data_IF_443074071060
#
_entry.id   IF_443074071060
#
_cell.length_a   1.000
_cell.length_b   1.000
_cell.length_c   1.000
_cell.angle_alpha   90.00
_cell.angle_beta   90.00
_cell.angle_gamma   90.00
#
_symmetry.space_group_name_H-M   'P 1'
#
loop_
_entity.id
_entity.type
_entity.pdbx_description
1 polymer ?
#
# COMPACT_ATOMS: atom_id res chain seq x y z
N UNK A 1 46.74 4.01 25.10
CA UNK A 1 45.85 3.96 26.22
C UNK A 1 43.70 4.29 26.49
N UNK A 2 43.02 3.11 26.40
CA UNK A 2 41.80 3.02 25.47
C UNK A 2 41.37 2.97 24.01
N UNK A 3 41.17 1.28 23.99
CA UNK A 3 40.00 0.90 23.60
C UNK A 3 38.69 1.24 24.53
N UNK A 4 37.30 0.96 23.91
CA UNK A 4 36.59 0.72 22.32
C UNK A 4 35.08 1.81 22.37
N UNK A 5 34.97 1.64 21.14
CA UNK A 5 33.15 1.15 20.86
C UNK A 5 32.93 0.88 19.94
N UNK A 6 32.67 -0.56 19.84
CA UNK A 6 32.14 -1.32 18.79
C UNK A 6 30.70 -1.12 19.06
N UNK A 7 30.12 -0.45 18.08
CA UNK A 7 28.47 -0.41 18.47
C UNK A 7 27.84 -1.66 17.23
N UNK A 8 27.39 -2.90 18.09
CA UNK A 8 26.88 -4.20 17.54
C UNK A 8 26.00 -3.59 16.88
N UNK A 9 25.97 -3.73 15.04
CA UNK A 9 25.29 -3.68 14.30
C UNK A 9 24.67 -5.43 14.09
N UNK A 10 23.08 -4.73 14.82
CA UNK A 10 22.54 -5.86 14.80
C UNK A 10 21.88 -6.11 13.13
N UNK A 11 22.30 -7.20 12.67
CA UNK A 11 21.52 -7.25 11.10
C UNK A 11 19.79 -7.27 11.26
N UNK A 12 19.09 -6.02 10.89
CA UNK A 12 17.68 -6.50 9.82
C UNK A 12 16.34 -5.27 10.43
N UNK A 13 16.81 -3.64 10.78
CA UNK A 13 16.10 -3.23 10.70
C UNK A 13 16.53 -1.72 10.77
N UNK A 14 16.29 -1.29 9.75
CA UNK A 14 16.44 -0.15 9.27
C UNK A 14 15.38 0.92 9.20
N UNK A 15 15.49 1.54 10.61
CA UNK A 15 14.35 2.52 11.25
C UNK A 15 15.21 3.80 10.06
N UNK A 16 13.96 4.01 9.04
CA UNK A 16 14.41 5.44 8.54
C UNK A 16 14.94 7.08 9.70
N UNK A 17 15.99 6.90 9.32
CA UNK A 17 16.49 8.64 9.89
C UNK A 17 16.09 9.76 9.37
N UNK A 18 14.76 10.38 9.74
CA UNK A 18 14.29 11.71 9.91
C UNK A 18 15.08 13.15 9.00
N UNK A 19 16.13 12.81 9.75
CA UNK A 19 16.88 13.82 9.51
C UNK A 19 17.97 14.18 8.66
N UNK A 20 17.80 12.75 8.03
CA UNK A 20 18.93 12.62 6.02
C UNK A 20 18.10 11.53 5.28
N UNK A 21 17.00 11.72 4.64
CA UNK A 21 16.51 10.93 3.74
C UNK A 21 17.49 10.14 3.17
N UNK A 22 18.19 8.90 3.13
CA UNK A 22 18.50 8.20 2.28
C UNK A 22 18.46 7.82 0.73
N UNK A 23 17.13 7.82 0.81
CA UNK A 23 16.84 7.61 -0.80
C UNK A 23 15.56 8.42 -0.94
N UNK A 24 15.57 8.87 -2.75
CA UNK A 24 14.70 9.41 -3.29
C UNK A 24 12.96 9.07 -2.68
N UNK A 25 13.02 7.77 -2.29
CA UNK A 25 11.74 7.53 -1.57
C UNK A 25 10.95 7.71 -0.31
N UNK A 26 12.05 8.23 0.50
CA UNK A 26 12.33 8.44 2.01
C UNK A 26 11.52 9.46 2.17
N UNK A 27 11.44 10.29 1.05
CA UNK A 27 10.49 11.73 1.53
C UNK A 27 9.32 11.88 1.19
N UNK A 28 8.65 11.04 0.34
CA UNK A 28 7.40 11.26 -0.10
C UNK A 28 7.04 10.01 1.30
N UNK A 29 7.21 8.45 1.41
CA UNK A 29 6.62 8.40 2.28
C UNK A 29 6.59 8.94 4.13
N UNK A 30 7.57 9.38 4.17
CA UNK A 30 7.46 10.50 5.22
C UNK A 30 6.40 11.42 5.37
N UNK A 31 6.21 12.43 4.01
CA UNK A 31 5.33 13.14 3.75
C UNK A 31 3.65 12.67 3.83
N UNK A 32 3.74 11.10 3.58
CA UNK A 32 2.29 10.87 3.40
C UNK A 32 1.88 9.90 4.93
N UNK A 33 3.12 10.07 5.75
CA UNK A 33 3.16 9.33 7.26
C UNK A 33 2.58 10.76 7.92
N UNK A 34 3.04 11.32 7.59
CA UNK A 34 2.46 13.03 7.97
C UNK A 34 1.21 13.00 8.07
N UNK A 35 0.69 13.14 6.50
CA UNK A 35 -0.41 13.60 6.88
C UNK A 35 -1.84 12.83 7.43
N UNK A 36 -0.77 11.36 7.09
CA UNK A 36 -1.75 9.65 7.96
C UNK A 36 -1.52 9.84 9.28
N UNK A 37 -0.78 10.06 10.16
CA UNK A 37 -1.01 9.86 11.63
C UNK A 37 -0.59 10.99 12.46
N UNK A 38 0.30 11.89 11.76
CA UNK A 38 0.29 13.24 12.58
C UNK A 38 -0.59 14.22 12.57
N UNK A 39 -0.63 14.64 11.15
CA UNK A 39 -1.83 15.53 11.18
C UNK A 39 -3.22 15.17 11.29
N UNK A 40 -3.57 15.48 12.48
CA UNK A 40 -5.14 15.64 12.83
C UNK A 40 -6.34 16.66 12.18
N UNK A 41 -6.19 17.21 11.39
CA UNK A 41 -7.20 17.68 10.67
C UNK A 41 -8.35 16.18 9.48
N UNK A 42 -9.20 16.57 10.22
CA UNK A 42 -10.63 16.06 9.69
C UNK A 42 -11.33 15.87 8.38
N UNK A 43 -10.72 16.87 7.54
CA UNK A 43 -10.51 17.26 6.14
C UNK A 43 -10.48 16.41 5.40
N UNK A 44 -11.39 15.89 4.38
CA UNK A 44 -10.94 14.82 3.17
C UNK A 44 -9.12 14.92 2.54
N UNK A 45 -8.84 13.64 2.74
CA UNK A 45 -7.62 13.71 2.21
C UNK A 45 -7.27 12.79 0.61
N UNK A 46 -6.79 13.09 -0.23
CA UNK A 46 -6.73 12.36 -1.17
C UNK A 46 -5.11 12.10 -1.56
N UNK A 47 -4.82 10.99 -1.40
CA UNK A 47 -3.41 10.14 -1.64
C UNK A 47 -3.41 9.70 -3.18
N UNK A 48 -2.38 10.67 -4.38
CA UNK A 48 -2.21 9.87 -5.49
C UNK A 48 -0.74 8.88 -5.36
N UNK A 49 -0.85 7.47 -5.74
CA UNK A 49 0.35 6.90 -5.57
C UNK A 49 1.04 6.96 -4.12
N UNK A 50 0.50 6.73 -2.99
CA UNK A 50 1.31 6.99 -2.21
C UNK A 50 2.41 5.71 -1.98
N UNK A 51 2.32 4.71 -2.44
CA UNK A 51 3.13 3.48 -2.49
C UNK A 51 4.37 3.63 -3.40
N UNK A 52 4.31 4.69 -4.73
CA UNK A 52 5.54 5.12 -5.57
C UNK A 52 6.89 4.88 -4.70
N UNK A 53 8.03 3.60 -5.77
CA UNK A 53 8.97 3.50 -5.15
C UNK A 53 9.13 3.06 -4.01
N UNK A 54 8.00 2.65 -2.82
CA UNK A 54 8.00 1.60 -2.16
C UNK A 54 7.93 0.27 -2.26
N UNK A 55 8.87 -0.77 -2.17
CA UNK A 55 8.42 -2.46 -1.80
C UNK A 55 7.25 -2.43 -0.98
N UNK A 56 6.79 -3.82 -1.66
CA UNK A 56 5.77 -4.23 -0.84
C UNK A 56 5.98 -4.65 0.24
N UNK A 57 6.81 -4.87 1.51
CA UNK A 57 6.80 -4.89 2.94
C UNK A 57 6.48 -3.35 3.67
N UNK A 58 7.00 -2.53 3.00
CA UNK A 58 6.71 -1.42 3.19
C UNK A 58 5.70 -0.76 2.99
N UNK A 59 4.85 -1.23 2.38
CA UNK A 59 3.44 -0.55 2.14
C UNK A 59 2.71 -1.38 3.23
N UNK A 60 2.82 -2.84 2.86
CA UNK A 60 1.64 -4.00 3.87
C UNK A 60 1.66 -3.48 5.32
N UNK A 61 3.43 -2.89 5.98
CA UNK A 61 3.45 -3.03 7.38
C UNK A 61 3.01 -1.44 7.90
N UNK A 62 3.19 0.04 6.75
CA UNK A 62 3.83 1.35 7.13
C UNK A 62 2.28 1.84 6.55
N UNK A 63 2.52 1.97 5.49
CA UNK A 63 1.30 2.68 4.52
C UNK A 63 0.07 1.60 5.01
N UNK A 64 -0.23 0.68 4.69
CA UNK A 64 -1.78 0.32 5.03
C UNK A 64 -2.29 0.79 6.61
N UNK A 65 -1.53 0.32 7.33
CA UNK A 65 -1.70 0.54 8.94
C UNK A 65 -1.88 1.92 8.73
N UNK A 66 -1.14 2.87 8.32
CA UNK A 66 -1.36 4.62 8.48
C UNK A 66 -2.66 4.96 7.96
N UNK A 67 -3.22 4.35 6.74
CA UNK A 67 -4.51 4.43 6.08
C UNK A 67 -5.44 4.01 6.54
N UNK A 68 -5.42 3.10 7.58
CA UNK A 68 -6.00 2.75 8.48
C UNK A 68 -6.77 3.68 9.49
N UNK A 69 -5.70 3.90 9.94
CA UNK A 69 -5.53 5.10 11.02
C UNK A 69 -6.14 5.83 10.82
N UNK A 70 -6.08 6.59 9.95
CA UNK A 70 -6.50 7.93 9.01
C UNK A 70 -7.67 7.58 9.00
N UNK A 71 -8.34 6.17 7.89
CA UNK A 71 -9.66 6.65 7.55
C UNK A 71 -10.89 6.80 9.22
N UNK A 72 -10.41 6.03 9.84
CA UNK A 72 -11.04 6.51 11.31
C UNK A 72 -11.06 7.81 11.44
N UNK A 73 -10.60 8.73 11.29
CA UNK A 73 -10.97 9.98 12.16
C UNK A 73 -11.28 11.06 10.67
N UNK A 74 -10.98 10.64 9.10
CA UNK A 74 -10.71 11.52 8.24
C UNK A 74 -11.47 10.81 7.14
N UNK A 75 -11.96 11.27 6.00
CA UNK A 75 -12.18 10.65 5.05
C UNK A 75 -10.46 10.47 4.05
N UNK A 76 -10.65 9.33 3.27
CA UNK A 76 -9.13 8.87 2.97
C UNK A 76 -9.65 8.73 1.80
N UNK A 77 -9.66 9.32 0.09
CA UNK A 77 -9.10 8.87 -0.97
C UNK A 77 -7.71 8.31 -1.72
N UNK A 78 -7.33 6.95 -1.67
CA UNK A 78 -6.30 6.68 -2.48
C UNK A 78 -6.23 5.99 -3.47
N UNK A 79 -5.61 7.14 -4.54
CA UNK A 79 -5.68 5.88 -5.81
C UNK A 79 -4.60 5.61 -6.18
N UNK A 80 -4.31 4.34 -6.67
CA UNK A 80 -3.37 2.92 -6.36
C UNK A 80 -3.98 2.28 -7.39
N UNK A 81 -2.82 1.51 -7.99
CA UNK A 81 -2.51 0.12 -9.02
C UNK A 81 -1.90 -1.11 -7.89
N UNK A 82 -1.24 -0.83 -6.60
CA UNK A 82 -0.85 -1.95 -6.03
C UNK A 82 -2.07 -2.84 -5.49
N UNK A 83 -2.59 -4.16 -4.94
CA UNK A 83 -3.65 -4.70 -4.27
C UNK A 83 -2.98 -4.90 -2.81
N UNK A 84 -2.21 -4.40 -2.51
CA UNK A 84 -1.94 -4.67 -0.66
C UNK A 84 -2.57 -3.22 -0.28
N UNK A 85 -2.16 -1.94 -1.28
CA UNK A 85 -3.33 -1.08 -0.50
C UNK A 85 -4.77 -0.97 -1.06
N UNK A 86 -4.83 -1.64 -1.66
CA UNK A 86 -6.99 -1.30 -2.26
C UNK A 86 -7.40 -2.81 -1.77
N UNK A 87 -6.71 -3.93 -1.33
CA UNK A 87 -7.15 -5.12 -0.96
C UNK A 87 -6.94 -5.43 0.63
N UNK A 88 -5.54 -5.21 1.02
CA UNK A 88 -5.25 -5.74 2.27
C UNK A 88 -5.09 -4.65 2.88
N UNK A 89 -5.46 -3.34 2.58
CA UNK A 89 -6.32 -2.06 3.11
C UNK A 89 -7.60 -1.92 3.63
N UNK A 90 -8.41 -3.21 3.28
CA UNK A 90 -9.69 -3.59 3.13
C UNK A 90 -10.43 -2.01 3.55
N UNK A 91 -10.62 -1.54 1.81
CA UNK A 91 -11.00 -0.44 1.44
C UNK A 91 -12.97 -0.35 1.34
N UNK A 92 -13.15 0.51 2.16
CA UNK A 92 -14.62 -0.01 2.25
C UNK A 92 -15.47 0.87 0.81
N UNK A 93 -14.96 1.28 -0.08
CA UNK A 93 -15.40 1.34 -1.05
C UNK A 93 -14.49 1.27 -2.39
N UNK A 94 -14.59 0.50 -3.44
CA UNK A 94 -13.50 0.60 -4.47
C UNK A 94 -14.25 1.18 -5.37
N UNK A 95 -13.44 2.10 -6.28
CA UNK A 95 -14.24 2.65 -7.65
C UNK A 95 -13.36 2.43 -8.44
N UNK A 96 -14.01 2.04 -9.73
CA UNK A 96 -12.83 1.41 -10.70
C UNK A 96 -13.43 2.39 -11.71
N UNK A 97 -12.63 2.73 -12.35
CA UNK A 97 -12.50 3.61 -13.81
C UNK A 97 -12.21 2.62 -14.68
N UNK A 98 -13.06 2.68 -15.86
CA UNK A 98 -12.50 2.19 -16.87
C UNK A 98 -12.89 3.32 -18.13
N UNK A 99 -11.97 3.19 -19.41
CA UNK A 99 -11.94 3.71 -20.73
C UNK A 99 -12.07 3.03 -21.79
N UNK A 100 -13.36 3.01 -22.26
CA UNK A 100 -13.85 2.11 -23.90
C UNK A 100 -14.34 3.04 -24.66
N UNK A 101 -14.14 2.88 -25.59
CA UNK A 101 -13.58 3.96 -27.23
C UNK A 101 -14.09 4.94 -26.78
N UNK A 102 -13.33 5.60 -26.19
CA UNK A 102 -12.96 7.47 -25.13
C UNK A 102 -14.24 7.83 -24.38
N UNK A 103 -14.95 6.57 -24.24
CA UNK A 103 -15.69 6.93 -23.24
C UNK A 103 -15.42 6.53 -22.07
N UNK A 104 -15.55 7.21 -20.71
CA UNK A 104 -15.13 6.93 -19.54
C UNK A 104 -16.02 6.60 -18.99
N UNK A 105 -16.21 5.17 -17.96
CA UNK A 105 -17.33 4.97 -17.19
C UNK A 105 -16.26 4.24 -16.04
N UNK A 106 -17.28 4.67 -14.87
CA UNK A 106 -17.11 4.74 -12.94
C UNK A 106 -17.92 3.85 -12.52
N UNK A 107 -17.43 2.78 -11.58
CA UNK A 107 -18.49 1.69 -11.03
C UNK A 107 -17.44 1.81 -9.53
N UNK A 108 -18.60 1.79 -8.69
CA UNK A 108 -18.04 1.67 -7.26
C UNK A 108 -19.04 0.56 -6.54
N UNK A 109 -18.31 0.08 -5.56
CA UNK A 109 -19.01 -0.90 -4.73
C UNK A 109 -17.88 -1.57 -3.76
N UNK A 110 -18.55 -2.35 -2.80
CA UNK A 110 -17.15 -3.01 -1.47
C UNK A 110 -16.89 -4.24 -2.46
N UNK A 111 -15.52 -4.29 -1.74
CA UNK A 111 -14.82 -5.25 -1.98
C UNK A 111 -15.25 -7.01 -2.02
N UNK A 112 -16.68 -6.71 -0.98
CA UNK A 112 -16.86 -7.70 -0.85
C UNK A 112 -17.94 -8.88 -1.93
N UNK A 113 -18.53 -7.20 -2.84
CA UNK A 113 -19.44 -7.51 -4.48
C UNK A 113 -18.36 -8.13 -5.51
N UNK A 114 -19.20 -9.63 -5.61
CA UNK A 114 -18.44 -10.50 -6.57
C UNK A 114 -18.13 -9.78 -7.89
N UNK A 115 -18.34 -8.53 -8.77
CA UNK A 115 -18.30 -7.57 -9.63
C UNK A 115 -16.96 -6.90 -9.41
N UNK A 116 -17.23 -6.18 -8.26
CA UNK A 116 -16.02 -5.57 -7.97
C UNK A 116 -14.71 -6.44 -7.59
N UNK A 117 -15.01 -7.41 -6.85
CA UNK A 117 -13.66 -8.28 -6.41
C UNK A 117 -13.19 -8.72 -7.94
N UNK A 118 -14.15 -9.33 -8.65
CA UNK A 118 -13.71 -9.49 -10.54
C UNK A 118 -12.96 -8.30 -11.26
N UNK A 119 -13.21 -7.00 -10.56
CA UNK A 119 -12.32 -5.65 -11.28
C UNK A 119 -11.18 -5.92 -10.63
N UNK A 120 -11.15 -5.74 -9.30
CA UNK A 120 -9.74 -5.38 -8.86
C UNK A 120 -8.94 -6.92 -9.17
N UNK A 121 -9.28 -8.14 -9.30
CA UNK A 121 -8.64 -9.29 -9.96
C UNK A 121 -8.16 -8.96 -10.88
N UNK A 122 -8.70 -8.64 -11.96
CA UNK A 122 -8.53 -8.19 -13.11
C UNK A 122 -7.42 -7.12 -13.31
N UNK A 123 -7.64 -6.04 -12.88
CA UNK A 123 -6.95 -4.61 -12.89
C UNK A 123 -5.73 -4.56 -12.12
N UNK A 124 -5.33 -5.28 -10.72
CA UNK A 124 -4.41 -5.78 -10.06
C UNK A 124 -3.88 -6.60 -9.79
N UNK A 125 -4.42 -7.93 -10.15
CA UNK A 125 -3.63 -8.92 -10.49
C UNK A 125 -3.47 -9.77 -11.25
N UNK A 126 -3.86 -8.56 -12.68
CA UNK A 126 -3.85 -8.96 -14.01
C UNK A 126 -4.47 -10.55 -14.79
N UNK A 127 -5.53 -10.32 -14.19
CA UNK A 127 -6.52 -11.72 -13.86
C UNK A 127 -6.65 -12.91 -13.37
N UNK A 128 -7.24 -13.81 -13.14
CA UNK A 128 -7.60 -15.12 -12.65
C UNK A 128 -6.20 -15.94 -13.01
N UNK A 129 -6.37 -16.16 -14.24
CA UNK A 129 -4.80 -17.31 -14.54
C UNK A 129 -3.80 -16.97 -14.11
N UNK A 130 -3.34 -15.59 -14.00
CA UNK A 130 -2.19 -14.64 -13.97
C UNK A 130 -2.04 -14.98 -11.81
N UNK A 131 -3.42 -14.67 -11.41
CA UNK A 131 -3.50 -14.75 -9.98
C UNK A 131 -2.88 -16.14 -9.42
N UNK A 132 -4.03 -17.40 -10.19
CA UNK A 132 -3.75 -18.67 -10.14
C UNK A 132 -1.81 -19.36 -10.20
N UNK A 133 -1.15 -18.75 -11.20
CA UNK A 133 0.00 -19.07 -11.48
C UNK A 133 0.59 -18.91 -10.26
N UNK A 134 0.34 -17.39 -10.19
CA UNK A 134 1.45 -17.02 -8.95
C UNK A 134 1.06 -17.79 -7.51
N UNK A 135 0.24 -17.77 -7.20
CA UNK A 135 -0.10 -19.31 -6.20
C UNK A 135 0.43 -20.28 -6.04
N UNK A 136 0.06 -21.24 -7.38
CA UNK A 136 0.79 -22.28 -7.47
C UNK A 136 2.08 -22.32 -7.01
N UNK A 137 2.96 -21.19 -7.47
CA UNK A 137 3.82 -21.06 -7.22
C UNK A 137 4.64 -21.17 -6.04
N UNK A 138 3.59 -20.59 -4.90
CA UNK A 138 4.29 -20.32 -3.40
C UNK A 138 3.49 -21.89 -2.78
N UNK A 139 2.24 -22.57 -3.34
CA UNK A 139 1.74 -23.21 -2.71
C UNK A 139 2.67 -24.75 -2.46
N UNK A 140 3.45 -24.53 -3.44
CA UNK A 140 4.27 -25.65 -4.08
C UNK A 140 5.43 -25.97 -3.14
N UNK A 141 5.49 -24.84 -1.70
CA UNK A 141 6.64 -25.17 -0.74
C UNK A 141 5.78 -25.24 0.45
N UNK A 142 5.57 -25.97 1.36
CA UNK A 142 4.83 -26.00 2.15
C UNK A 142 5.28 -25.67 3.33
N UNK A 143 6.70 -24.99 3.26
CA UNK A 143 7.20 -23.97 4.28
C UNK A 143 6.81 -22.89 4.04
N UNK A 144 6.10 -22.72 3.12
CA UNK A 144 5.72 -20.69 2.87
C UNK A 144 4.26 -20.41 3.36
N UNK A 145 3.45 -21.69 3.30
CA UNK A 145 2.08 -22.08 3.49
C UNK A 145 1.80 -21.92 5.32
#
# INVERSE_FOLDING_TARGET
MAHPNTVNDTPGTVVPDLRNPTTPGDLPLVLALFYLVVDRRTTPLLLDQPEENLDNETIASKLVPAIHEAAGRRQTLVVTHNANLAIVGDADQIVHCQMHDRRFTVSSGSIAELDVAKFALNVLEGTKPAFDNRRHKYEAFPELA
#
